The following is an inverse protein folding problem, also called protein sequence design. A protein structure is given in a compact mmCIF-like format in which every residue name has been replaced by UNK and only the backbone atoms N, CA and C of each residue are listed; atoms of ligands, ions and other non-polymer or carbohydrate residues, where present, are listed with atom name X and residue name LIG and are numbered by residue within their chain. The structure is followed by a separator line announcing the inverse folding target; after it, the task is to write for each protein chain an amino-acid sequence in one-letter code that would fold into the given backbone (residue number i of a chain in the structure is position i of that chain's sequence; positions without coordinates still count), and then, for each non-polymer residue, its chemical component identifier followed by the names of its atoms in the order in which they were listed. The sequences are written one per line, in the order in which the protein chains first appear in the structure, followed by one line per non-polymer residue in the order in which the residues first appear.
data_IF_564363588628
#
_entry.id   IF_564363588628
#
_cell.length_a   1.000
_cell.length_b   1.000
_cell.length_c   1.000
_cell.angle_alpha   90.00
_cell.angle_beta   90.00
_cell.angle_gamma   90.00
#
_symmetry.space_group_name_H-M   'P 1'
#
loop_
_entity.id
_entity.type
_entity.pdbx_description
1 polymer ?
#
# COMPACT_ATOMS: atom_id res chain seq x y z
N UNK A 1 21.26 7.42 63.27
CA UNK A 1 21.61 6.80 62.47
C UNK A 1 20.98 7.75 61.26
N UNK A 2 21.10 8.59 60.32
CA UNK A 2 20.29 9.46 59.54
C UNK A 2 20.20 8.58 58.24
N UNK A 3 18.74 8.63 57.85
CA UNK A 3 18.40 8.03 56.16
C UNK A 3 18.48 9.51 55.13
N UNK A 4 18.96 9.57 54.49
CA UNK A 4 18.68 10.38 53.39
C UNK A 4 17.72 10.09 52.89
N UNK A 5 16.79 11.19 52.57
CA UNK A 5 15.82 11.31 51.27
C UNK A 5 16.54 12.90 50.70
N UNK A 6 16.78 11.39 49.76
CA UNK A 6 16.69 12.67 48.52
C UNK A 6 15.62 13.44 47.95
N UNK A 7 15.27 14.34 47.50
CA UNK A 7 13.73 15.09 46.81
C UNK A 7 14.10 14.58 45.29
N UNK A 8 12.66 13.84 45.06
CA UNK A 8 11.90 13.63 43.73
C UNK A 8 11.88 14.63 42.81
N UNK A 9 12.98 15.23 42.05
CA UNK A 9 12.47 16.42 41.40
C UNK A 9 11.22 16.07 40.46
N UNK A 10 10.04 16.93 40.87
CA UNK A 10 8.91 16.78 39.70
C UNK A 10 9.43 17.33 38.57
N UNK A 11 9.31 16.58 37.00
CA UNK A 11 9.73 16.80 35.31
C UNK A 11 8.23 17.70 35.67
N UNK A 12 8.44 18.65 35.46
CA UNK A 12 7.10 19.42 34.54
C UNK A 12 7.66 18.73 33.33
N UNK A 13 6.41 18.14 32.99
CA UNK A 13 6.11 17.29 31.35
C UNK A 13 5.31 18.96 31.20
N UNK A 14 5.99 19.36 30.02
CA UNK A 14 5.30 20.21 29.20
C UNK A 14 4.81 19.37 28.42
N UNK A 15 2.74 19.37 28.77
CA UNK A 15 1.91 18.81 28.19
C UNK A 15 1.85 19.65 26.53
N UNK A 16 2.54 19.02 25.26
CA UNK A 16 2.48 20.28 24.20
C UNK A 16 0.41 20.34 24.02
N UNK A 17 -0.28 21.12 24.08
CA UNK A 17 -1.61 21.17 23.72
C UNK A 17 -1.85 20.04 22.48
N UNK A 18 -2.53 19.46 23.12
CA UNK A 18 -3.08 18.08 22.19
C UNK A 18 -4.55 18.90 21.26
N UNK A 19 -3.91 19.85 20.66
CA UNK A 19 -5.55 20.22 19.57
C UNK A 19 -6.36 18.91 19.41
N UNK A 20 -7.80 19.07 19.39
CA UNK A 20 -8.56 17.98 19.27
C UNK A 20 -8.25 18.07 17.71
N UNK A 21 -7.63 17.09 16.80
CA UNK A 21 -7.80 16.71 15.42
C UNK A 21 -9.53 16.56 15.09
N UNK A 22 -9.60 17.68 14.55
CA UNK A 22 -11.05 17.78 13.84
C UNK A 22 -11.27 16.44 13.36
N UNK A 23 -12.90 15.40 13.92
CA UNK A 23 -13.16 14.17 13.33
C UNK A 23 -13.26 14.25 11.76
N UNK A 24 -12.67 13.54 11.38
CA UNK A 24 -11.98 13.57 10.05
C UNK A 24 -13.49 13.00 8.98
N UNK A 25 -13.73 13.93 7.88
CA UNK A 25 -14.99 13.76 6.94
C UNK A 25 -15.03 12.56 6.55
N UNK A 26 -14.56 11.37 7.20
CA UNK A 26 -15.00 9.75 6.35
C UNK A 26 -14.22 8.84 7.31
N UNK A 27 -15.02 7.59 7.23
CA UNK A 27 -14.52 6.52 8.01
C UNK A 27 -13.99 5.64 6.98
N UNK A 28 -13.37 4.95 7.86
CA UNK A 28 -12.58 3.41 6.88
C UNK A 28 -13.67 2.85 6.79
N UNK A 29 -14.03 2.08 5.55
CA UNK A 29 -14.69 0.71 5.18
C UNK A 29 -13.49 -0.45 6.16
N UNK A 30 -14.63 -1.31 7.06
CA UNK A 30 -14.05 -2.33 7.91
C UNK A 30 -14.79 -3.62 7.56
N UNK A 31 -13.40 -4.52 6.13
CA UNK A 31 -13.86 -5.47 5.47
C UNK A 31 -14.08 -6.50 6.54
N UNK A 32 -13.99 -6.51 7.94
CA UNK A 32 -13.88 -7.59 8.84
C UNK A 32 -15.18 -7.83 9.35
N UNK A 33 -16.16 -6.73 9.56
CA UNK A 33 -17.57 -6.58 9.27
C UNK A 33 -18.13 -7.28 8.30
N UNK A 34 -18.23 -7.51 7.76
CA UNK A 34 -18.21 -7.94 5.91
C UNK A 34 -17.74 -9.13 5.55
N UNK A 35 -16.95 -9.56 6.32
CA UNK A 35 -16.35 -10.87 5.86
C UNK A 35 -15.67 -10.76 4.42
N UNK A 36 -15.78 -9.54 3.46
CA UNK A 36 -14.91 -9.28 2.36
C UNK A 36 -13.38 -9.47 2.33
N UNK A 37 -12.93 -10.29 1.50
CA UNK A 37 -12.13 -10.74 0.86
C UNK A 37 -11.28 -9.29 0.55
N UNK A 38 -9.84 -9.62 0.46
CA UNK A 38 -9.03 -8.37 -0.34
C UNK A 38 -8.81 -8.74 -1.98
N UNK A 39 -8.71 -8.04 -2.74
CA UNK A 39 -8.71 -8.51 -3.96
C UNK A 39 -7.57 -7.99 -4.65
N UNK A 40 -7.33 -7.99 -5.74
CA UNK A 40 -6.09 -7.61 -6.39
C UNK A 40 -6.73 -6.39 -7.65
N UNK A 41 -6.17 -5.47 -7.95
CA UNK A 41 -6.43 -4.61 -9.09
C UNK A 41 -7.03 -5.31 -9.92
N UNK A 42 -6.97 -6.18 -10.23
CA UNK A 42 -7.66 -7.38 -11.55
C UNK A 42 -8.78 -7.74 -10.81
N UNK A 43 -9.28 -7.70 -9.51
CA UNK A 43 -10.69 -8.43 -9.30
C UNK A 43 -10.67 -10.11 -8.66
N UNK A 44 -9.40 -10.25 -8.81
CA UNK A 44 -8.87 -12.00 -8.49
C UNK A 44 -8.79 -11.68 -6.78
N UNK A 45 -8.54 -12.64 -6.02
CA UNK A 45 -8.68 -13.06 -4.37
C UNK A 45 -6.82 -12.52 -4.19
N UNK A 46 -7.11 -12.00 -3.23
CA UNK A 46 -5.61 -11.41 -2.55
C UNK A 46 -5.17 -12.34 -1.51
N UNK A 47 -4.10 -13.50 -1.57
CA UNK A 47 -3.87 -14.58 -0.34
C UNK A 47 -3.56 -13.68 1.08
N UNK A 48 -4.35 -14.42 1.96
CA UNK A 48 -4.23 -13.39 3.44
C UNK A 48 -2.82 -13.64 3.59
N UNK A 49 -2.02 -14.74 3.11
CA UNK A 49 -0.16 -14.86 3.90
C UNK A 49 0.19 -13.49 3.38
N UNK A 50 -0.16 -13.28 2.01
CA UNK A 50 0.53 -12.24 1.15
C UNK A 50 0.56 -11.00 2.32
N UNK A 51 -0.73 -10.22 2.38
CA UNK A 51 -0.94 -9.21 3.23
C UNK A 51 0.03 -9.51 4.61
N UNK A 52 0.43 -10.10 4.70
CA UNK A 52 1.75 -9.79 6.07
C UNK A 52 3.10 -9.29 5.40
N UNK A 53 3.09 -9.85 3.98
CA UNK A 53 4.24 -9.43 3.39
C UNK A 53 4.34 -7.89 2.86
N UNK A 54 3.47 -7.07 2.96
CA UNK A 54 3.70 -5.19 2.63
C UNK A 54 4.06 -5.17 3.23
N UNK A 55 4.84 -3.89 2.28
CA UNK A 55 6.51 -3.54 2.98
C UNK A 55 5.51 -1.46 2.48
N UNK A 56 6.84 -0.93 2.90
CA UNK A 56 7.11 0.48 2.82
C UNK A 56 7.09 0.65 0.99
N UNK A 57 6.59 1.36 0.34
CA UNK A 57 6.68 2.23 -1.11
C UNK A 57 5.27 0.82 -1.55
N UNK A 58 4.68 -0.16 -0.42
CA UNK A 58 3.88 -0.76 -1.50
C UNK A 58 2.60 -0.04 -1.93
N UNK A 59 1.61 0.32 -3.23
CA UNK A 59 0.30 0.85 -2.89
C UNK A 59 -0.75 -0.12 -2.60
N UNK A 60 -1.34 0.22 -1.99
CA UNK A 60 -2.88 -0.35 -1.49
C UNK A 60 -4.57 0.75 -1.38
N UNK A 61 -5.23 0.02 -2.14
CA UNK A 61 -6.78 0.89 -2.09
C UNK A 61 -7.30 0.88 -0.63
N UNK A 62 -7.95 1.77 -0.18
CA UNK A 62 -8.87 1.72 0.66
C UNK A 62 -10.07 2.13 0.30
N UNK A 63 -11.51 2.09 1.16
CA UNK A 63 -12.57 2.57 1.32
C UNK A 63 -12.83 3.57 2.01
N UNK A 64 -13.42 4.94 1.53
CA UNK A 64 -13.33 5.95 2.41
C UNK A 64 -14.95 6.23 2.58
N UNK A 65 -15.72 6.10 3.42
CA UNK A 65 -17.18 5.89 3.42
C UNK A 65 -17.27 7.87 4.42
N UNK A 66 -18.69 8.39 3.90
CA UNK A 66 -19.06 9.16 4.84
C UNK A 66 -20.50 8.29 5.93
N UNK A 67 -21.08 9.76 6.73
CA UNK A 67 -22.38 8.97 7.09
C UNK A 67 -23.68 8.64 6.10
N UNK A 68 -23.38 9.48 5.14
CA UNK A 68 -24.60 9.66 3.97
C UNK A 68 -24.55 8.30 3.47
N UNK A 69 -23.51 7.59 3.49
CA UNK A 69 -22.67 6.03 2.93
C UNK A 69 -22.37 6.32 1.17
N UNK A 70 -22.25 7.49 1.53
CA UNK A 70 -21.14 8.30 -0.13
C UNK A 70 -19.84 7.68 0.06
N UNK A 71 -19.06 7.26 -0.85
CA UNK A 71 -17.78 6.26 -0.51
C UNK A 71 -16.56 6.59 -2.33
N UNK A 72 -15.80 7.11 -1.23
CA UNK A 72 -14.71 6.95 -2.29
C UNK A 72 -13.32 6.06 -2.31
N UNK A 73 -12.80 5.24 -3.08
CA UNK A 73 -11.94 4.28 -3.58
C UNK A 73 -10.80 5.31 -3.57
N UNK A 74 -9.17 4.99 -3.02
CA UNK A 74 -8.37 5.85 -3.25
C UNK A 74 -7.39 5.08 -3.07
N UNK A 75 -6.10 5.64 -3.51
CA UNK A 75 -5.03 4.63 -3.75
C UNK A 75 -3.80 5.27 -3.01
N UNK A 76 -3.01 4.70 -1.79
CA UNK A 76 -2.31 4.64 -1.23
C UNK A 76 -0.71 4.18 -0.92
N UNK A 77 0.22 4.90 -1.15
CA UNK A 77 1.74 4.26 -1.03
C UNK A 77 1.91 3.80 0.91
N UNK A 78 2.28 3.22 1.24
CA UNK A 78 2.81 2.88 2.51
C UNK A 78 3.72 3.59 2.91
N UNK A 79 3.80 4.45 3.99
CA UNK A 79 4.95 5.24 4.04
C UNK A 79 5.75 4.64 5.54
N UNK A 80 5.02 4.01 6.44
CA UNK A 80 5.38 3.71 7.86
C UNK A 80 4.55 2.13 7.70
N UNK A 81 5.39 1.34 8.78
CA UNK A 81 4.38 0.05 9.37
C UNK A 81 4.61 -0.21 10.70
N UNK A 82 3.82 -0.21 11.85
CA UNK A 82 3.79 -0.47 13.01
C UNK A 82 3.97 -1.46 13.62
N UNK A 83 4.53 -2.37 14.23
CA UNK A 83 5.08 -3.62 13.98
C UNK A 83 4.59 -3.97 15.75
N UNK A 84 4.36 -5.16 15.83
CA UNK A 84 4.16 -5.50 17.46
C UNK A 84 5.42 -5.48 18.36
N UNK A 85 5.57 -5.14 18.93
CA UNK A 85 6.87 -4.82 20.11
C UNK A 85 7.29 -5.80 21.15
N UNK A 86 5.93 -6.87 21.04
CA UNK A 86 6.29 -7.88 22.30
C UNK A 86 6.11 -8.99 21.39
N UNK A 87 7.02 -9.97 21.48
CA UNK A 87 7.08 -11.71 20.64
C UNK A 87 7.45 -12.02 19.48
N UNK A 88 8.29 -11.07 18.91
CA UNK A 88 8.93 -11.54 17.53
C UNK A 88 8.36 -11.53 16.64
N UNK A 89 7.15 -11.38 16.45
CA UNK A 89 6.04 -11.26 15.05
C UNK A 89 5.81 -10.26 14.34
N UNK A 90 6.72 -10.22 13.07
CA UNK A 90 7.06 -9.92 12.04
C UNK A 90 5.47 -9.53 11.44
N UNK A 91 4.16 -9.29 12.49
CA UNK A 91 2.80 -9.11 11.45
C UNK A 91 2.62 -7.76 11.93
N UNK A 92 2.40 -6.64 10.72
CA UNK A 92 1.70 -5.52 10.41
C UNK A 92 0.71 -5.29 11.28
N UNK A 93 1.08 -4.25 12.61
CA UNK A 93 -0.40 -3.93 13.31
C UNK A 93 -1.08 -2.78 12.58
N UNK A 94 -0.56 -1.51 12.13
CA UNK A 94 -0.95 -0.64 11.97
C UNK A 94 0.02 0.08 10.93
N UNK A 95 -0.86 0.70 9.70
CA UNK A 95 0.09 1.01 8.09
C UNK A 95 -0.14 2.89 8.82
N UNK A 96 1.10 3.33 8.49
CA UNK A 96 0.50 4.89 7.43
C UNK A 96 0.85 4.76 6.09
N UNK A 97 0.00 6.07 5.31
CA UNK A 97 0.13 5.78 3.94
C UNK A 97 -0.40 7.23 3.38
N UNK A 98 0.64 7.64 2.28
CA UNK A 98 0.34 9.04 1.49
C UNK A 98 -0.58 8.80 0.54
N UNK A 99 -1.77 8.99 -0.24
CA UNK A 99 -2.92 9.45 -0.99
C UNK A 99 -2.07 9.63 -2.09
N UNK A 100 -2.03 8.49 -3.37
CA UNK A 100 -1.34 8.99 -4.37
C UNK A 100 -2.74 10.08 -5.40
N UNK A 101 -1.77 10.42 -6.00
CA UNK A 101 -2.62 11.21 -7.29
C UNK A 101 -3.49 10.20 -8.15
N UNK A 102 -4.97 10.87 -8.27
CA UNK A 102 -5.90 10.06 -8.91
C UNK A 102 -6.77 10.43 -10.27
N UNK A 103 -6.26 9.88 -11.12
CA UNK A 103 -6.58 10.14 -12.59
C UNK A 103 -8.37 10.97 -12.85
N UNK A 104 -8.59 11.08 -11.53
CA UNK A 104 -10.23 11.65 -10.98
C UNK A 104 -10.04 13.58 -10.66
N UNK A 105 -10.66 13.73 -12.18
CA UNK A 105 -11.04 15.28 -11.63
C UNK A 105 -11.06 15.78 -10.45
N UNK A 106 -10.55 17.00 -10.08
CA UNK A 106 -10.41 17.41 -8.84
C UNK A 106 -12.02 17.54 -8.43
N UNK A 107 -13.02 16.52 -7.61
CA UNK A 107 -14.14 17.26 -6.76
C UNK A 107 -13.79 17.59 -5.96
N UNK A 108 -14.53 19.04 -5.64
CA UNK A 108 -14.73 19.67 -4.26
C UNK A 108 -14.73 19.09 -3.22
N UNK A 109 -15.85 17.97 -3.44
CA UNK A 109 -15.85 17.48 -2.45
C UNK A 109 -14.58 16.11 -2.19
N UNK A 110 -13.53 15.91 -2.30
CA UNK A 110 -12.79 14.44 -1.83
C UNK A 110 -12.64 14.34 -0.23
N UNK A 111 -12.78 13.25 0.51
CA UNK A 111 -12.57 12.83 1.58
C UNK A 111 -11.12 13.16 1.62
N UNK A 112 -9.86 12.86 1.51
CA UNK A 112 -8.56 13.24 1.21
C UNK A 112 -8.11 14.07 -0.07
N UNK A 113 -7.38 14.61 0.00
CA UNK A 113 -6.37 15.45 -0.97
C UNK A 113 -5.10 14.58 -1.18
N UNK A 114 -4.34 14.59 -2.53
CA UNK A 114 -2.68 14.03 -2.62
C UNK A 114 -2.01 14.47 -1.86
N UNK A 115 -0.92 13.46 -1.52
CA UNK A 115 -0.15 14.10 -0.44
C UNK A 115 -0.41 14.03 1.15
N UNK A 116 -1.99 13.28 1.37
CA UNK A 116 -2.56 13.64 2.60
C UNK A 116 -1.91 11.87 3.07
N UNK A 117 -1.57 12.16 4.27
CA UNK A 117 -1.25 10.78 5.05
C UNK A 117 -2.33 10.44 6.12
N UNK A 118 -2.96 9.13 5.80
CA UNK A 118 -3.83 8.30 7.03
C UNK A 118 -3.35 7.33 7.68
N UNK A 119 -3.86 7.05 8.72
CA UNK A 119 -3.37 5.95 9.47
C UNK A 119 -4.60 4.58 8.66
N UNK A 120 -3.98 3.74 8.61
CA UNK A 120 -5.22 2.52 8.65
C UNK A 120 -4.49 1.04 9.20
N UNK A 121 -5.39 -0.12 9.14
CA UNK A 121 -5.31 -1.52 9.44
C UNK A 121 -5.56 -2.41 8.37
N UNK A 122 -5.11 -3.56 8.62
CA UNK A 122 -5.08 -4.73 7.48
C UNK A 122 -6.49 -4.96 6.89
N UNK A 123 -7.73 -4.32 8.04
CA UNK A 123 -9.05 -4.73 7.94
C UNK A 123 -9.26 -4.07 6.99
N UNK A 124 -8.87 -2.47 6.55
CA UNK A 124 -9.16 -1.55 5.92
C UNK A 124 -8.70 -1.39 4.59
N UNK A 125 -8.07 -2.24 4.08
CA UNK A 125 -7.49 -2.50 2.65
C UNK A 125 -8.36 -3.16 2.53
N UNK A 126 -8.91 -3.13 0.90
CA UNK A 126 -9.82 -3.46 0.13
C UNK A 126 -9.25 -4.02 -1.30
N UNK A 127 -7.77 -3.11 -1.45
CA UNK A 127 -7.58 -4.01 -2.71
C UNK A 127 -5.74 -3.91 -3.10
N UNK A 128 -4.96 -4.66 -3.61
CA UNK A 128 -3.88 -4.12 -3.60
C UNK A 128 -3.17 -4.74 -5.00
N UNK A 129 -2.34 -3.83 -5.68
CA UNK A 129 -1.95 -3.97 -7.14
C UNK A 129 -1.41 -5.68 -6.95
N UNK A 130 -1.91 -6.52 -8.46
CA UNK A 130 -1.31 -8.04 -8.80
C UNK A 130 0.20 -8.16 -8.64
N UNK A 131 0.93 -7.08 -8.88
CA UNK A 131 2.49 -7.72 -9.17
C UNK A 131 3.02 -8.21 -8.36
N UNK A 132 2.14 -7.78 -6.66
CA UNK A 132 2.36 -8.19 -5.34
C UNK A 132 2.71 -9.72 -5.40
N UNK A 133 1.75 -10.41 -6.26
CA UNK A 133 1.79 -12.08 -5.95
C UNK A 133 2.92 -12.26 -6.94
N UNK A 134 3.53 -11.47 -8.08
CA UNK A 134 4.43 -12.24 -8.39
C UNK A 134 6.01 -12.01 -7.68
N UNK A 135 5.48 -11.02 -6.99
CA UNK A 135 7.27 -10.50 -6.08
C UNK A 135 7.11 -11.54 -4.55
N UNK A 136 6.03 -11.97 -4.38
CA UNK A 136 5.54 -13.12 -3.34
C UNK A 136 5.84 -14.34 -3.45
N UNK A 137 6.06 -15.05 -5.04
CA UNK A 137 6.35 -16.11 -5.47
C UNK A 137 4.64 -17.00 -5.01
N UNK A 138 3.66 -15.84 -5.55
CA UNK A 138 2.49 -16.94 -5.05
C UNK A 138 1.88 -16.87 -6.28
N UNK A 139 2.06 -16.60 -7.41
CA UNK A 139 1.29 -16.40 -8.64
C UNK A 139 1.45 -18.21 -9.07
N UNK A 140 -0.04 -18.48 -8.82
CA UNK A 140 0.10 -19.96 -9.35
C UNK A 140 -0.40 -19.91 -10.65
N UNK A 141 0.24 -20.16 -11.59
CA UNK A 141 -0.51 -20.61 -13.00
C UNK A 141 0.33 -20.22 -14.28
N UNK A 142 1.66 -19.28 -14.59
CA UNK A 142 1.96 -18.88 -15.25
C UNK A 142 3.98 -19.20 -14.64
N UNK A 143 4.88 -20.32 -15.79
CA UNK A 143 6.16 -20.71 -14.92
C UNK A 143 6.53 -19.46 -14.09
N UNK A 144 7.09 -20.24 -12.80
CA UNK A 144 7.79 -20.14 -11.86
C UNK A 144 8.82 -19.41 -12.05
N UNK A 145 9.26 -19.17 -10.82
CA UNK A 145 10.55 -17.55 -11.22
C UNK A 145 11.92 -18.80 -11.06
N UNK A 146 11.80 -19.73 -12.29
CA UNK A 146 13.19 -19.54 -12.75
C UNK A 146 14.15 -18.75 -13.80
N UNK A 147 14.67 -17.63 -13.39
CA UNK A 147 15.40 -17.07 -13.83
C UNK A 147 15.21 -16.56 -15.60
N UNK A 148 14.25 -15.13 -15.60
CA UNK A 148 13.59 -14.99 -16.57
C UNK A 148 14.73 -14.06 -17.25
N UNK A 149 15.85 -13.36 -16.61
CA UNK A 149 17.02 -12.90 -17.08
C UNK A 149 16.83 -12.96 -18.87
N UNK A 150 17.26 -14.04 -19.03
CA UNK A 150 18.06 -14.80 -20.47
C UNK A 150 16.63 -14.80 -21.10
N UNK A 151 15.44 -15.33 -20.68
CA UNK A 151 13.94 -15.59 -21.67
C UNK A 151 13.69 -13.60 -21.79
N UNK A 152 13.86 -12.62 -21.06
CA UNK A 152 13.70 -11.49 -21.30
C UNK A 152 14.71 -10.90 -22.65
N UNK A 153 16.20 -11.12 -21.94
CA UNK A 153 16.88 -11.13 -23.47
C UNK A 153 16.76 -11.35 -24.12
N UNK A 154 16.27 -13.06 -25.01
CA UNK A 154 16.24 -13.29 -25.72
C UNK A 154 14.53 -12.69 -26.99
N UNK A 155 13.71 -11.88 -25.77
CA UNK A 155 12.62 -11.27 -26.20
C UNK A 155 13.00 -10.31 -26.86
N UNK A 156 13.92 -9.38 -25.95
CA UNK A 156 14.18 -8.11 -26.31
C UNK A 156 15.27 -8.47 -27.82
N UNK A 157 16.58 -9.25 -27.56
CA UNK A 157 16.99 -10.06 -29.09
C UNK A 157 16.07 -9.91 -30.29
N UNK A 158 15.12 -10.85 -29.99
CA UNK A 158 14.14 -10.89 -31.04
C UNK A 158 13.36 -9.54 -31.47
N UNK A 159 13.21 -9.09 -30.80
CA UNK A 159 12.54 -7.71 -30.90
C UNK A 159 13.33 -6.83 -32.02
N UNK A 160 14.55 -6.64 -31.08
CA UNK A 160 15.59 -5.85 -32.01
C UNK A 160 15.87 -6.28 -33.79
N UNK A 161 16.06 -7.29 -33.49
CA UNK A 161 16.47 -8.30 -34.82
C UNK A 161 14.67 -7.76 -35.71
N UNK A 162 13.72 -8.02 -35.58
CA UNK A 162 12.82 -7.74 -36.09
C UNK A 162 12.14 -6.38 -36.62
N UNK A 163 12.95 -5.29 -35.92
CA UNK A 163 12.78 -3.89 -35.76
C UNK A 163 14.28 -3.87 -37.12
N UNK A 164 15.39 -3.87 -36.86
CA UNK A 164 16.13 -4.22 -37.90
C UNK A 164 15.93 -4.48 -38.79
N UNK A 165 15.35 -5.63 -39.10
CA UNK A 165 14.57 -6.52 -40.37
C UNK A 165 13.19 -5.45 -41.01
N UNK A 166 12.60 -4.72 -40.38
CA UNK A 166 11.88 -4.03 -41.20
C UNK A 166 12.25 -2.55 -41.40
N UNK A 167 13.25 -2.15 -40.57
CA UNK A 167 13.86 -1.02 -41.03
C UNK A 167 14.65 -1.22 -42.21
N UNK A 168 15.70 -2.35 -42.70
CA UNK A 168 16.08 -2.46 -43.80
C UNK A 168 15.57 -2.89 -44.85
N UNK A 169 14.39 -3.21 -45.03
CA UNK A 169 13.13 -3.31 -46.15
C UNK A 169 12.38 -2.34 -46.47
N UNK A 170 12.39 -1.48 -45.58
CA UNK A 170 11.53 -0.21 -45.86
C UNK A 170 12.44 0.80 -46.06
N UNK A 171 14.17 0.85 -46.33
CA UNK A 171 15.27 1.58 -47.07
C UNK A 171 15.23 0.86 -48.32
N UNK A 172 15.50 -0.17 -48.44
CA UNK A 172 14.88 -1.05 -49.59
C UNK A 172 14.36 -1.11 -51.15
N UNK A 173 12.99 -1.04 -50.78
CA UNK A 173 11.71 -0.54 -51.43
C UNK A 173 11.69 0.47 -51.92
N UNK A 174 12.41 1.17 -52.55
CA UNK A 174 12.58 2.69 -53.16
C UNK A 174 13.16 2.25 -54.58
#
# INVERSE_FOLDING_TARGET
MRKDSRPRTRRTETEEPHTPYAAAPYRLYDRKADRAPVSTWHGEDFPAEAMSRLQVGDAVRLLLMDDAGCWEKIYFEITSIDYYSKGGSSKPRKFRGRALSTYRIVSPDRYVSEGDEIAFQRRHIVEVPGWHLDSFGLAAGAGGPQSNLAAVEDERRRILDQERTTVYFAKHAR
#
